data_IF_190150632851
#
_entry.id   IF_190150632851
#
_cell.length_a   1.000
_cell.length_b   1.000
_cell.length_c   1.000
_cell.angle_alpha   90.00
_cell.angle_beta   90.00
_cell.angle_gamma   90.00
#
_symmetry.space_group_name_H-M   'P 1'
#
loop_
_entity.id
_entity.type
_entity.pdbx_description
1 polymer ?
#
# COMPACT_ATOMS: atom_id res chain seq x y z
N UNK A 1 -7.53 -6.81 -8.39
CA UNK A 1 -6.87 -5.96 -8.46
C UNK A 1 -6.75 -5.32 -6.98
N UNK A 2 -5.40 -4.85 -6.47
CA UNK A 2 -5.12 -3.99 -5.02
C UNK A 2 -5.21 -3.05 -5.56
N UNK A 3 -5.57 -2.08 -4.28
CA UNK A 3 -5.73 -0.28 -4.72
C UNK A 3 -5.95 -0.30 -2.92
N UNK A 4 -5.90 0.96 -2.77
CA UNK A 4 -5.71 1.41 -1.04
C UNK A 4 -6.62 2.85 -1.39
N UNK A 5 -7.39 3.72 -2.16
CA UNK A 5 -8.30 4.77 -2.04
C UNK A 5 -7.51 6.20 -1.42
N UNK A 6 -6.16 5.81 -1.43
CA UNK A 6 -5.34 6.83 -0.66
C UNK A 6 -5.42 8.19 -1.12
N UNK A 7 -6.22 8.30 -2.24
CA UNK A 7 -6.37 10.01 -2.52
C UNK A 7 -7.71 10.60 -1.31
N UNK A 8 -8.84 9.48 -0.58
CA UNK A 8 -9.43 10.31 0.12
C UNK A 8 -8.97 9.99 1.61
N UNK A 9 -8.20 8.48 1.75
CA UNK A 9 -7.99 8.02 3.48
C UNK A 9 -6.43 8.59 3.63
N UNK A 10 -5.44 8.91 2.41
CA UNK A 10 -3.99 9.44 2.86
C UNK A 10 -3.16 8.45 2.53
N UNK A 11 -1.96 8.53 3.58
CA UNK A 11 -1.00 6.82 3.26
C UNK A 11 -1.21 5.45 3.82
N UNK A 12 -1.55 4.44 2.29
CA UNK A 12 -1.69 3.76 2.52
C UNK A 12 -0.86 2.87 3.45
N UNK A 13 -0.10 3.47 4.00
CA UNK A 13 1.30 2.60 4.64
C UNK A 13 0.98 1.25 5.74
N UNK A 14 -0.14 1.79 6.33
CA UNK A 14 -0.86 1.10 7.67
C UNK A 14 -1.10 -0.31 6.84
N UNK A 15 -1.99 0.04 5.72
CA UNK A 15 -3.05 -1.00 4.86
C UNK A 15 -1.84 -2.31 4.53
N UNK A 16 -0.80 -1.50 3.94
CA UNK A 16 0.48 -2.44 3.23
C UNK A 16 0.94 -3.18 4.18
N UNK A 17 1.29 -2.72 5.53
CA UNK A 17 1.95 -3.64 6.46
C UNK A 17 1.13 -4.64 7.26
N UNK A 18 -0.49 -4.18 7.36
CA UNK A 18 -1.75 -4.88 7.94
C UNK A 18 -1.65 -6.08 6.71
N UNK A 19 -1.29 -5.81 5.55
CA UNK A 19 -1.78 -7.26 4.59
C UNK A 19 -0.27 -7.58 4.38
N UNK A 20 0.89 -7.12 4.92
CA UNK A 20 2.00 -7.83 4.40
C UNK A 20 1.92 -8.95 5.91
N UNK A 21 1.90 -9.07 7.04
CA UNK A 21 1.43 -9.58 8.13
C UNK A 21 0.62 -10.55 8.20
N UNK A 22 -0.79 -10.55 7.61
CA UNK A 22 -1.95 -11.10 7.43
C UNK A 22 -1.80 -12.55 7.24
N UNK A 23 -2.61 -13.36 8.15
CA UNK A 23 -2.42 -14.60 7.36
C UNK A 23 -3.96 -14.98 7.28
N UNK A 24 -4.49 -15.88 6.99
CA UNK A 24 -5.70 -16.32 7.27
C UNK A 24 -5.28 -18.10 8.02
N UNK A 25 -5.96 -18.03 8.99
CA UNK A 25 -5.65 -18.97 9.93
C UNK A 25 -5.97 -20.65 9.83
N UNK A 26 -5.03 -21.10 10.39
CA UNK A 26 -5.26 -22.49 10.11
C UNK A 26 -6.13 -23.35 9.07
N UNK A 27 -7.51 -23.17 10.96
CA UNK A 27 -8.66 -23.49 11.12
C UNK A 27 -9.65 -23.02 9.51
N UNK A 28 -9.72 -21.72 9.32
CA UNK A 28 -10.13 -21.11 8.15
C UNK A 28 -9.34 -21.94 6.83
N UNK A 29 -8.58 -22.26 6.98
CA UNK A 29 -7.65 -22.68 5.71
C UNK A 29 -8.11 -24.10 5.65
N UNK A 30 -8.16 -24.64 6.58
CA UNK A 30 -8.64 -26.19 6.39
C UNK A 30 -10.16 -26.63 6.12
N UNK A 31 -11.30 -25.78 6.72
CA UNK A 31 -12.64 -25.29 6.38
C UNK A 31 -12.90 -25.32 5.38
N UNK A 32 -11.82 -23.91 4.57
CA UNK A 32 -12.57 -23.56 2.95
C UNK A 32 -11.79 -23.70 1.74
N UNK A 33 -10.36 -24.82 2.20
CA UNK A 33 -9.37 -24.55 1.12
C UNK A 33 -8.42 -23.86 0.84
N UNK A 34 -8.53 -22.59 1.81
CA UNK A 34 -8.17 -21.31 1.75
C UNK A 34 -6.28 -21.73 1.55
N UNK A 35 -5.87 -20.70 0.27
CA UNK A 35 -3.76 -21.35 0.46
C UNK A 35 -3.32 -20.29 1.85
N UNK A 36 -2.37 -21.27 1.87
CA UNK A 36 -1.36 -20.02 2.67
C UNK A 36 -1.07 -18.77 2.18
N UNK A 37 -0.97 -17.57 2.91
CA UNK A 37 -0.60 -16.81 1.74
C UNK A 37 1.06 -16.73 1.97
N UNK A 38 1.33 -16.91 0.80
CA UNK A 38 3.16 -17.13 0.45
C UNK A 38 4.00 -15.38 -0.20
N UNK A 39 5.22 -15.32 -0.30
CA UNK A 39 6.07 -14.01 -0.99
C UNK A 39 5.37 -14.02 -2.30
N UNK A 40 5.14 -15.28 -2.57
CA UNK A 40 5.18 -14.98 -4.14
C UNK A 40 3.12 -14.54 -4.63
N UNK A 41 2.60 -14.71 -3.49
CA UNK A 41 1.12 -14.82 -3.75
C UNK A 41 1.42 -13.30 -3.32
N UNK A 42 1.87 -12.72 -2.38
CA UNK A 42 1.75 -11.48 -1.73
C UNK A 42 2.20 -10.55 -3.14
N UNK A 43 3.18 -10.68 -4.00
CA UNK A 43 3.71 -10.09 -5.01
C UNK A 43 2.67 -10.17 -6.25
N UNK A 44 2.31 -11.09 -6.45
CA UNK A 44 0.98 -11.36 -7.43
C UNK A 44 -0.15 -10.50 -6.81
N UNK A 45 -0.76 -10.12 -5.45
CA UNK A 45 -1.58 -9.35 -5.14
C UNK A 45 -1.27 -7.39 -5.26
N UNK A 46 0.24 -7.22 -4.75
CA UNK A 46 0.52 -5.75 -4.92
C UNK A 46 1.24 -5.55 -6.05
N UNK A 47 0.76 -6.38 -7.19
CA UNK A 47 1.50 -5.93 -8.45
C UNK A 47 1.46 -6.61 -9.64
N UNK A 48 1.71 -8.16 -10.00
CA UNK A 48 1.95 -9.03 -10.88
C UNK A 48 0.51 -9.23 -11.50
N UNK A 49 -0.68 -9.09 -10.89
CA UNK A 49 -1.91 -9.21 -10.97
C UNK A 49 -1.87 -8.25 -12.04
N UNK A 50 -1.80 -7.28 -11.61
CA UNK A 50 -1.82 -5.82 -12.45
C UNK A 50 -1.66 -5.43 -13.88
N UNK A 51 0.30 -6.24 -13.47
CA UNK A 51 1.16 -6.11 -14.67
C UNK A 51 0.62 -6.75 -15.53
N UNK A 52 -0.04 -7.83 -15.44
CA UNK A 52 -0.67 -8.74 -16.69
C UNK A 52 -2.03 -8.37 -16.89
N UNK A 53 -2.84 -7.11 -16.26
CA UNK A 53 -4.01 -7.19 -16.59
C UNK A 53 -4.13 -5.74 -17.66
N UNK A 54 -2.86 -4.70 -17.86
CA UNK A 54 -2.69 -3.70 -18.13
C UNK A 54 -1.33 -4.68 -19.41
N UNK A 55 -1.40 -5.95 -20.04
CA UNK A 55 -0.39 -6.56 -20.72
C UNK A 55 1.14 -5.70 -20.75
N UNK A 56 1.52 -5.36 -19.16
CA UNK A 56 3.07 -5.32 -18.98
C UNK A 56 3.82 -6.24 -18.32
N UNK A 57 4.99 -6.33 -18.66
CA UNK A 57 5.89 -7.46 -17.74
C UNK A 57 6.84 -6.26 -16.75
N UNK A 58 6.59 -7.08 -15.30
CA UNK A 58 7.94 -6.59 -14.83
C UNK A 58 9.37 -6.09 -14.97
N UNK A 59 9.68 -6.48 -16.18
CA UNK A 59 11.01 -6.04 -16.85
C UNK A 59 10.68 -4.65 -17.20
N UNK A 60 9.84 -4.58 -17.79
CA UNK A 60 9.47 -3.63 -18.46
C UNK A 60 8.96 -2.25 -17.81
N UNK A 61 8.17 -2.60 -16.65
CA UNK A 61 8.15 -2.14 -15.51
C UNK A 61 8.92 -0.86 -14.99
N UNK A 62 9.69 -1.80 -14.52
CA UNK A 62 11.13 -1.76 -13.59
C UNK A 62 11.97 -0.84 -14.77
N UNK A 63 12.07 -0.91 -16.34
CA UNK A 63 13.05 -0.87 -16.81
C UNK A 63 11.98 1.42 -17.58
N UNK A 64 10.98 1.44 -17.29
CA UNK A 64 10.19 2.92 -17.26
C UNK A 64 10.60 3.38 -15.90
N UNK A 65 10.00 2.82 -14.73
CA UNK A 65 10.03 3.48 -13.68
C UNK A 65 11.30 3.63 -12.93
N UNK A 66 12.72 3.18 -13.66
CA UNK A 66 14.25 3.31 -13.12
C UNK A 66 14.73 4.71 -12.78
N UNK A 67 13.84 5.59 -13.59
CA UNK A 67 14.76 7.07 -14.09
C UNK A 67 13.53 7.80 -13.60
N UNK A 68 12.35 7.49 -13.49
CA UNK A 68 11.21 8.43 -12.88
C UNK A 68 11.46 9.27 -12.13
N UNK A 69 10.39 10.38 -11.99
CA UNK A 69 10.32 11.36 -10.39
C UNK A 69 10.56 10.36 -8.80
N UNK A 70 9.92 8.97 -9.17
CA UNK A 70 9.58 8.50 -7.55
C UNK A 70 10.85 7.73 -7.58
N UNK A 71 11.28 6.95 -8.66
CA UNK A 71 13.12 6.37 -8.39
C UNK A 71 13.74 7.48 -7.70
N UNK A 72 13.95 8.72 -8.33
CA UNK A 72 14.31 9.71 -7.74
C UNK A 72 14.28 10.05 -6.37
N UNK A 73 13.18 10.19 -6.10
CA UNK A 73 12.51 10.55 -4.98
C UNK A 73 13.11 9.30 -3.96
N UNK A 74 13.34 7.89 -4.19
CA UNK A 74 13.31 7.21 -3.31
C UNK A 74 14.53 6.79 -3.32
N UNK A 75 15.70 7.17 -4.30
CA UNK A 75 16.98 7.33 -3.94
C UNK A 75 17.42 8.31 -3.00
N UNK A 76 17.06 9.59 -3.05
CA UNK A 76 16.96 10.79 -2.13
C UNK A 76 16.95 10.24 -0.48
N UNK A 77 15.57 9.34 -0.35
CA UNK A 77 14.97 8.60 0.86
C UNK A 77 16.19 7.91 1.88
N UNK A 78 16.73 7.12 0.82
CA UNK A 78 17.78 6.05 1.42
C UNK A 78 19.16 6.67 1.62
N UNK A 79 19.39 8.06 1.49
CA UNK A 79 20.59 8.79 2.06
C UNK A 79 20.33 9.43 3.14
N UNK A 80 18.74 9.69 3.65
CA UNK A 80 18.39 10.44 4.89
C UNK A 80 17.01 9.73 5.51
N UNK A 81 16.94 8.11 5.14
CA UNK A 81 15.93 7.36 5.81
C UNK A 81 15.02 8.12 6.79
N UNK A 82 14.21 8.37 7.20
CA UNK A 82 13.21 8.99 8.20
C UNK A 82 11.99 8.50 8.07
N UNK A 83 11.56 6.97 8.65
CA UNK A 83 10.53 6.04 8.66
C UNK A 83 10.01 6.76 9.62
N UNK A 84 8.46 7.16 9.39
CA UNK A 84 7.39 7.76 9.76
C UNK A 84 5.71 7.49 9.47
N UNK A 85 5.11 6.91 10.88
CA UNK A 85 3.56 6.24 10.52
C UNK A 85 2.68 7.28 10.91
N UNK A 86 3.36 8.61 10.08
CA UNK A 86 2.05 9.83 10.65
C UNK A 86 0.86 9.81 9.53
N UNK A 87 -0.25 9.28 10.45
CA UNK A 87 -1.31 9.41 9.95
C UNK A 87 -1.85 11.19 10.38
N UNK A 88 -1.83 11.58 8.31
CA UNK A 88 -2.13 12.75 8.42
C UNK A 88 -4.07 13.04 8.54
N UNK A 89 -3.88 14.07 9.11
CA UNK A 89 -5.62 14.63 9.46
C UNK A 89 -6.30 14.58 10.58
N UNK A 90 -7.62 14.95 10.48
CA UNK A 90 -8.28 15.26 11.91
C UNK A 90 -8.24 13.69 12.72
N UNK A 91 -7.33 13.65 14.11
CA UNK A 91 -7.49 12.27 14.57
C UNK A 91 -8.87 12.36 16.13
N UNK A 92 -9.49 13.71 15.87
CA UNK A 92 -10.64 13.61 17.02
C UNK A 92 -11.38 14.87 16.20
N UNK A 93 -12.61 14.22 16.71
CA UNK A 93 -13.90 15.51 16.33
C UNK A 93 -13.83 16.73 16.43
N UNK A 94 -13.43 17.08 17.08
CA UNK A 94 -12.82 18.73 17.45
C UNK A 94 -11.79 19.48 16.03
N UNK A 95 -10.65 18.19 15.76
CA UNK A 95 -9.61 18.02 14.66
C UNK A 95 -10.92 18.59 13.82
N UNK A 96 -11.49 17.66 13.11
CA UNK A 96 -12.21 17.20 11.97
C UNK A 96 -13.13 18.66 11.54
N UNK A 97 -13.87 19.22 12.84
CA UNK A 97 -15.04 20.57 12.87
C UNK A 97 -13.76 21.76 12.57
N UNK A 98 -12.67 22.04 13.36
CA UNK A 98 -11.60 22.78 12.72
C UNK A 98 -10.91 22.68 10.99
N UNK A 99 -11.33 21.69 10.56
CA UNK A 99 -10.84 21.41 8.86
C UNK A 99 -12.04 22.14 8.45
N UNK A 100 -13.30 21.52 8.54
CA UNK A 100 -14.41 21.86 7.67
C UNK A 100 -15.41 22.07 8.35
N UNK A 101 -15.24 22.59 9.34
CA UNK A 101 -16.37 24.07 9.72
C UNK A 101 -16.11 25.18 10.85
N UNK A 102 -15.00 25.80 10.25
CA UNK A 102 -13.87 26.79 11.51
C UNK A 102 -14.78 27.91 11.76
N UNK A 103 -15.99 27.99 11.44
CA UNK A 103 -17.39 28.83 12.53
C UNK A 103 -18.30 28.68 13.30
N UNK A 104 -18.21 26.65 13.11
CA UNK A 104 -18.84 26.26 14.23
C UNK A 104 -20.46 25.84 13.88
#
# INVERSE_FOLDING_TARGET
>A
LWGTDSIWYGSPQDQIQAFRTFQISAELRERHGYPEMTPALRAKIFGLNAANVYGLTPTEVKRYTARDSVARKRMAYLENPDPHFRTHGPKTRRDFLRVFDPAG
#
